data_IF_751306787820
#
_entry.id   IF_751306787820
#
_cell.length_a   1.000
_cell.length_b   1.000
_cell.length_c   1.000
_cell.angle_alpha   90.00
_cell.angle_beta   90.00
_cell.angle_gamma   90.00
#
_symmetry.space_group_name_H-M   'P 1'
#
loop_
_entity.id
_entity.type
_entity.pdbx_description
1 polymer ?
#
# COMPACT_ATOMS: atom_id res chain seq x y z
N UNK A 1 8.22 -74.53 -9.92
CA UNK A 1 8.45 -73.53 -9.27
C UNK A 1 7.77 -72.36 -8.54
N UNK A 2 7.42 -71.75 -7.11
CA UNK A 2 6.63 -71.02 -6.73
C UNK A 2 5.16 -71.30 -7.00
N UNK A 3 4.23 -71.80 -6.27
CA UNK A 3 3.41 -71.34 -4.98
C UNK A 3 2.75 -70.56 -5.00
N UNK A 4 1.55 -70.10 -5.07
CA UNK A 4 0.46 -69.72 -3.73
C UNK A 4 -0.95 -69.57 -4.61
N UNK A 5 -1.76 -70.62 -4.15
CA UNK A 5 -3.17 -70.56 -2.50
C UNK A 5 -3.72 -69.34 -3.03
N UNK A 6 -4.98 -69.64 -3.74
CA UNK A 6 -5.68 -69.82 -2.71
C UNK A 6 -6.99 -69.15 -1.81
N UNK A 7 -8.04 -68.38 -2.27
CA UNK A 7 -9.12 -68.40 -1.27
C UNK A 7 -9.92 -67.34 -0.94
N UNK A 8 -10.98 -67.42 -0.63
CA UNK A 8 -12.51 -66.95 0.02
C UNK A 8 -12.40 -65.43 0.46
N UNK A 9 -13.37 -64.53 -0.16
CA UNK A 9 -14.82 -64.64 0.37
C UNK A 9 -14.90 -64.03 1.96
N UNK A 10 -15.38 -62.61 2.18
CA UNK A 10 -16.24 -62.70 2.71
C UNK A 10 -16.79 -60.88 2.87
N UNK A 11 -17.94 -60.56 3.02
CA UNK A 11 -18.63 -58.83 3.13
C UNK A 11 -17.97 -58.96 4.78
N UNK A 12 -18.33 -57.85 5.51
CA UNK A 12 -18.30 -57.13 6.40
C UNK A 12 -18.28 -55.08 5.65
N UNK A 13 -19.83 -54.75 5.81
CA UNK A 13 -19.41 -53.45 5.64
C UNK A 13 -19.95 -52.57 7.04
N UNK A 14 -18.76 -52.00 7.37
CA UNK A 14 -19.42 -50.50 9.22
C UNK A 14 -18.65 -49.17 8.42
N UNK A 15 -20.05 -48.73 8.17
CA UNK A 15 -20.33 -47.51 7.89
C UNK A 15 -19.96 -46.76 8.85
N UNK A 16 -18.73 -45.53 9.73
CA UNK A 16 -18.47 -45.08 10.24
C UNK A 16 -18.90 -43.81 9.58
N UNK A 17 -20.30 -43.07 10.21
CA UNK A 17 -19.93 -41.52 10.28
C UNK A 17 -19.23 -41.16 11.16
N UNK A 18 -18.61 -40.44 10.78
CA UNK A 18 -17.34 -39.04 11.76
C UNK A 18 -18.34 -37.72 11.63
N UNK A 19 -19.34 -37.65 12.46
CA UNK A 19 -19.80 -36.36 13.11
C UNK A 19 -18.78 -35.82 14.16
N UNK A 20 -18.81 -34.61 13.81
CA UNK A 20 -18.41 -33.81 14.75
C UNK A 20 -16.54 -33.84 14.36
N UNK A 21 -15.86 -32.87 14.28
CA UNK A 21 -15.58 -31.39 15.25
C UNK A 21 -15.47 -30.27 13.71
N UNK A 22 -16.43 -29.43 13.97
CA UNK A 22 -15.95 -27.86 13.21
C UNK A 22 -15.13 -27.27 14.34
N UNK A 23 -13.96 -27.87 14.00
CA UNK A 23 -12.76 -26.54 14.90
C UNK A 23 -13.28 -25.32 14.29
N UNK A 24 -13.62 -24.74 15.46
CA UNK A 24 -13.60 -22.72 14.79
C UNK A 24 -11.97 -22.75 15.26
N UNK A 25 -11.40 -22.60 14.11
CA UNK A 25 -9.89 -21.82 14.44
C UNK A 25 -10.21 -20.92 15.37
N UNK A 26 -9.56 -20.87 16.89
CA UNK A 26 -9.74 -19.64 17.14
C UNK A 26 -8.98 -18.47 16.46
N UNK A 27 -9.96 -17.16 16.31
CA UNK A 27 -9.77 -15.82 15.73
C UNK A 27 -8.54 -15.49 16.02
N UNK A 28 -7.49 -15.75 14.76
CA UNK A 28 -5.98 -15.24 15.64
C UNK A 28 -6.44 -13.40 15.92
N UNK A 29 -5.67 -13.00 16.73
CA UNK A 29 -6.02 -11.62 17.14
C UNK A 29 -5.29 -11.21 15.79
N UNK A 30 -6.02 -10.04 15.19
CA UNK A 30 -5.57 -9.74 14.45
C UNK A 30 -4.20 -8.64 14.79
N UNK A 31 -3.04 -8.94 14.25
CA UNK A 31 -1.84 -8.37 14.44
C UNK A 31 -2.26 -6.84 13.70
N UNK A 32 -1.64 -6.07 14.42
CA UNK A 32 -1.88 -4.71 14.60
C UNK A 32 -0.97 -4.38 13.79
N UNK A 33 -0.91 -4.16 12.29
CA UNK A 33 0.14 -3.95 11.25
C UNK A 33 0.43 -2.46 11.66
N UNK A 34 1.95 -1.85 12.21
CA UNK A 34 2.80 -0.63 12.61
C UNK A 34 3.34 -0.19 11.38
N UNK A 35 2.84 1.20 11.42
CA UNK A 35 3.06 1.94 10.23
C UNK A 35 4.99 2.04 10.57
N UNK A 36 5.40 1.68 9.38
CA UNK A 36 7.23 1.76 9.33
C UNK A 36 7.87 2.95 8.90
N UNK A 37 8.32 3.37 8.90
CA UNK A 37 8.97 5.02 7.91
C UNK A 37 10.37 4.75 7.00
N UNK A 38 10.36 5.53 6.49
CA UNK A 38 11.29 5.42 4.89
C UNK A 38 12.97 5.04 5.23
N UNK A 39 13.78 4.23 4.56
CA UNK A 39 15.22 4.59 4.96
C UNK A 39 15.57 5.70 5.21
N UNK A 40 16.76 5.85 6.16
CA UNK A 40 16.93 7.30 6.29
C UNK A 40 17.98 7.63 5.03
N UNK A 41 17.52 8.66 4.42
CA UNK A 41 17.49 9.41 3.41
C UNK A 41 18.61 8.59 2.66
N UNK A 42 17.59 7.92 1.04
CA UNK A 42 18.57 8.57 0.19
C UNK A 42 17.30 9.10 -1.28
N UNK A 43 17.70 10.51 -1.64
CA UNK A 43 16.61 10.79 -2.53
C UNK A 43 17.06 9.96 -3.96
N UNK A 44 15.59 10.35 -4.34
CA UNK A 44 15.96 9.25 -5.36
C UNK A 44 16.24 10.12 -6.96
N UNK A 45 17.05 10.22 -7.89
CA UNK A 45 17.17 11.34 -9.06
C UNK A 45 15.94 10.43 -9.76
N UNK A 46 14.76 10.80 -10.58
CA UNK A 46 14.07 10.06 -11.45
C UNK A 46 14.13 11.28 -12.52
N UNK A 47 14.42 10.73 -13.85
CA UNK A 47 14.83 11.55 -15.10
C UNK A 47 15.17 12.91 -14.50
N UNK A 48 14.61 14.09 -14.43
CA UNK A 48 15.09 15.41 -14.06
C UNK A 48 14.83 16.26 -12.92
N UNK A 49 13.92 15.15 -11.56
CA UNK A 49 13.46 15.40 -10.44
C UNK A 49 14.47 14.74 -9.38
N UNK A 50 14.65 15.28 -8.17
CA UNK A 50 15.59 14.90 -6.94
C UNK A 50 14.01 14.67 -6.07
N UNK A 51 13.76 13.30 -5.94
CA UNK A 51 12.60 13.37 -4.75
C UNK A 51 13.23 12.72 -3.71
N UNK A 52 12.67 13.45 -2.72
CA UNK A 52 13.08 12.73 -1.52
C UNK A 52 11.63 12.24 -0.22
N UNK A 53 11.47 11.31 0.12
CA UNK A 53 10.13 10.94 1.04
C UNK A 53 10.88 11.48 2.39
N UNK A 54 10.22 12.12 3.25
CA UNK A 54 10.31 12.97 4.51
C UNK A 54 9.70 12.11 5.38
N UNK A 55 8.39 11.84 5.65
CA UNK A 55 7.51 11.29 6.61
C UNK A 55 6.36 10.64 5.80
N UNK A 56 5.78 9.19 6.64
CA UNK A 56 4.48 8.78 6.55
C UNK A 56 3.85 8.60 8.02
N UNK A 57 2.42 9.34 7.45
CA UNK A 57 2.20 9.26 8.63
C UNK A 57 0.45 9.30 8.95
N UNK A 58 -0.24 8.83 9.86
CA UNK A 58 -2.13 8.69 9.73
C UNK A 58 -2.59 10.14 9.47
N UNK A 59 -2.96 10.21 8.92
CA UNK A 59 -4.11 11.99 8.96
C UNK A 59 -5.70 11.65 8.99
N UNK A 60 -5.70 10.30 9.39
CA UNK A 60 -7.48 10.03 9.35
C UNK A 60 -8.04 11.35 10.27
N UNK A 61 -7.28 12.48 11.11
CA UNK A 61 -7.80 13.09 12.06
C UNK A 61 -7.51 14.38 11.82
N UNK A 62 -7.36 14.70 10.73
CA UNK A 62 -6.93 16.04 9.77
C UNK A 62 -8.37 16.13 8.65
N UNK A 63 -8.75 14.91 8.45
CA UNK A 63 -10.30 15.25 7.71
C UNK A 63 -11.15 16.28 7.79
N UNK A 64 -11.60 16.89 7.22
CA UNK A 64 -12.28 18.47 8.08
C UNK A 64 -13.90 17.43 8.20
N UNK A 65 -14.52 17.78 9.15
CA UNK A 65 -16.23 16.79 9.30
C UNK A 65 -17.12 17.14 8.40
N UNK A 66 -16.85 18.27 7.96
CA UNK A 66 -18.14 19.07 6.75
C UNK A 66 -18.35 18.21 5.48
N UNK A 67 -16.52 17.14 5.58
CA UNK A 67 -16.99 16.27 4.15
C UNK A 67 -17.55 15.06 4.30
N UNK A 68 -19.00 15.10 5.41
CA UNK A 68 -19.41 13.97 5.26
C UNK A 68 -19.39 12.89 4.16
N UNK A 69 -19.33 13.35 2.59
CA UNK A 69 -19.15 12.31 1.84
C UNK A 69 -17.94 11.34 1.59
N UNK A 70 -16.80 12.16 2.45
CA UNK A 70 -15.43 11.61 2.61
C UNK A 70 -15.34 10.28 3.35
N UNK A 71 -16.44 10.68 4.81
CA UNK A 71 -16.27 9.71 5.67
C UNK A 71 -16.76 8.33 5.37
N UNK A 72 -17.91 8.16 4.37
CA UNK A 72 -18.03 7.16 3.27
C UNK A 72 -17.19 6.30 3.12
N UNK A 73 -16.42 6.69 2.12
CA UNK A 73 -15.56 6.50 0.87
C UNK A 73 -14.28 5.84 1.93
N UNK A 74 -14.24 6.70 3.41
CA UNK A 74 -13.05 6.13 4.34
C UNK A 74 -13.39 5.22 5.19
N UNK A 75 -14.47 4.86 5.12
CA UNK A 75 -15.02 3.80 6.29
C UNK A 75 -14.51 2.70 6.73
N UNK A 76 -14.01 2.26 5.70
CA UNK A 76 -13.09 0.75 5.85
C UNK A 76 -11.41 1.25 5.82
N UNK A 77 -11.34 2.53 5.46
CA UNK A 77 -9.97 3.30 5.25
C UNK A 77 -9.14 3.98 6.05
N UNK A 78 -8.10 4.05 6.14
CA UNK A 78 -7.26 4.90 6.84
C UNK A 78 -6.78 6.01 6.06
N UNK A 79 -6.73 7.11 6.24
CA UNK A 79 -5.79 8.33 5.08
C UNK A 79 -4.48 8.28 5.91
N UNK A 80 -3.48 7.74 4.87
CA UNK A 80 -2.29 8.06 4.83
C UNK A 80 -1.42 9.39 4.36
N UNK A 81 -0.91 10.12 5.19
CA UNK A 81 0.17 11.50 4.36
C UNK A 81 1.45 10.80 4.32
N UNK A 82 1.58 10.75 2.97
CA UNK A 82 3.13 11.35 2.78
C UNK A 82 3.57 12.44 2.00
N UNK A 83 4.68 12.93 3.15
CA UNK A 83 5.31 14.14 3.26
C UNK A 83 6.72 14.16 2.13
N UNK A 84 6.80 14.87 1.28
CA UNK A 84 8.27 14.77 -0.15
C UNK A 84 8.65 16.36 0.35
N UNK A 85 9.78 16.40 -0.23
CA UNK A 85 10.91 16.92 -1.13
C UNK A 85 11.17 16.48 -2.76
N UNK A 86 10.97 17.74 -3.16
CA UNK A 86 11.12 18.03 -4.97
C UNK A 86 12.13 18.72 -5.19
N UNK A 87 12.94 18.17 -5.75
CA UNK A 87 14.05 19.48 -6.15
C UNK A 87 13.51 19.39 -7.88
N UNK A 88 13.53 20.54 -8.88
CA UNK A 88 13.74 20.80 -10.06
C UNK A 88 15.50 20.70 -10.15
N UNK A 89 16.09 19.77 -11.22
CA UNK A 89 17.10 19.81 -11.49
C UNK A 89 17.40 20.51 -13.19
N UNK A 90 16.32 20.73 -13.63
CA UNK A 90 16.44 21.65 -15.12
C UNK A 90 16.07 23.02 -15.20
N UNK A 91 16.08 23.48 -16.21
CA UNK A 91 15.95 25.25 -16.51
C UNK A 91 14.55 25.32 -16.47
N UNK A 92 13.76 24.53 -16.99
CA UNK A 92 12.40 24.79 -17.05
C UNK A 92 11.61 24.30 -15.97
N UNK A 93 10.24 25.02 -16.44
CA UNK A 93 9.39 24.53 -15.33
C UNK A 93 8.44 22.84 -15.66
N UNK A 94 8.71 22.25 -14.37
CA UNK A 94 7.76 21.04 -14.26
C UNK A 94 6.61 21.32 -13.31
N UNK A 95 5.32 20.77 -14.37
CA UNK A 95 4.19 20.26 -13.64
C UNK A 95 4.53 18.66 -12.53
N UNK A 96 3.77 19.30 -11.34
CA UNK A 96 4.11 17.86 -10.38
C UNK A 96 2.82 17.94 -9.88
N UNK A 97 2.03 16.73 -10.37
CA UNK A 97 0.94 16.23 -9.46
C UNK A 97 0.71 15.45 -8.69
N UNK A 98 -0.07 15.46 -7.51
CA UNK A 98 -0.25 14.03 -6.72
C UNK A 98 -0.43 12.83 -7.13
N UNK A 99 -1.22 12.91 -8.17
CA UNK A 99 -1.92 11.40 -8.91
C UNK A 99 -0.83 10.89 -9.90
N UNK A 100 0.60 11.35 -10.01
CA UNK A 100 1.49 10.76 -10.07
C UNK A 100 2.05 10.07 -9.63
N UNK A 101 1.34 9.35 -8.06
CA UNK A 101 2.11 8.53 -6.94
C UNK A 101 0.71 7.54 -6.65
N UNK A 102 1.35 6.79 -6.12
CA UNK A 102 0.03 5.20 -5.86
C UNK A 102 1.40 5.01 -4.66
N UNK A 103 0.56 3.91 -4.04
CA UNK A 103 1.20 3.36 -2.76
C UNK A 103 0.71 1.37 -3.03
N UNK A 104 2.13 0.63 -2.76
CA UNK A 104 1.75 -0.84 -2.27
C UNK A 104 1.35 -0.92 -0.98
N UNK A 105 0.32 -1.06 -0.82
CA UNK A 105 -0.33 -1.48 0.58
C UNK A 105 0.50 -3.37 1.40
N UNK A 106 0.20 -3.33 2.00
CA UNK A 106 0.66 -4.51 2.72
C UNK A 106 -0.16 -6.01 2.32
N UNK A 107 -1.52 -5.65 1.65
CA UNK A 107 -2.27 -6.85 1.41
C UNK A 107 -2.01 -7.02 -0.40
N UNK A 108 -0.47 -6.09 -0.60
CA UNK A 108 -0.35 -6.22 -2.11
C UNK A 108 -0.81 -5.72 -3.21
N UNK A 109 -1.94 -4.92 -3.00
CA UNK A 109 -2.38 -3.73 -3.74
C UNK A 109 -2.00 -2.45 -3.83
N UNK A 110 -1.87 -1.74 -5.31
CA UNK A 110 -1.91 -0.70 -5.56
C UNK A 110 -2.93 0.29 -5.19
N UNK A 111 -2.59 1.26 -4.50
CA UNK A 111 -3.74 1.96 -4.44
C UNK A 111 -3.67 3.62 -4.72
N UNK A 112 -4.08 4.67 -5.47
CA UNK A 112 -4.10 5.81 -5.69
C UNK A 112 -3.92 6.93 -5.05
N UNK A 113 -3.58 8.16 -5.47
CA UNK A 113 -3.65 9.28 -4.67
C UNK A 113 -5.21 9.29 -4.16
N UNK A 114 -5.65 9.80 -3.19
CA UNK A 114 -6.65 10.25 -2.53
C UNK A 114 -6.57 11.47 -2.02
N UNK A 115 -7.42 12.39 -3.15
CA UNK A 115 -7.23 13.97 -3.74
C UNK A 115 -7.50 14.80 -2.22
N UNK A 116 -6.84 15.93 -1.82
CA UNK A 116 -6.65 16.91 -0.82
C UNK A 116 -6.93 18.19 -1.22
N UNK A 117 -7.24 18.71 -0.58
CA UNK A 117 -7.02 20.24 -0.89
C UNK A 117 -5.58 21.04 -0.49
N UNK A 118 -4.52 20.47 0.28
CA UNK A 118 -3.21 20.56 0.80
C UNK A 118 -2.25 20.01 -0.13
N UNK A 119 -2.89 18.61 -0.86
CA UNK A 119 -1.76 18.00 -1.59
C UNK A 119 -0.84 19.11 -2.96
N UNK A 120 -0.03 18.21 -3.01
CA UNK A 120 1.14 18.62 -4.26
C UNK A 120 0.60 18.79 -5.38
N UNK A 121 0.16 19.77 -6.07
CA UNK A 121 -0.52 20.53 -7.59
C UNK A 121 0.42 21.56 -8.47
N UNK A 122 1.19 22.03 -7.68
CA UNK A 122 2.26 23.07 -8.16
C UNK A 122 3.22 22.89 -9.55
N UNK A 123 3.35 23.76 -10.28
CA UNK A 123 4.52 23.62 -11.10
C UNK A 123 5.56 24.22 -10.55
N UNK A 124 6.54 23.24 -10.37
CA UNK A 124 8.13 23.14 -9.83
C UNK A 124 8.99 24.26 -10.70
N UNK A 125 9.29 25.67 -10.68
CA UNK A 125 10.11 25.91 -11.39
C UNK A 125 11.44 25.43 -11.50
N UNK A 126 11.84 25.50 -12.79
CA UNK A 126 13.78 25.29 -12.69
C UNK A 126 14.63 25.87 -11.70
N UNK A 127 15.33 24.75 -11.21
CA UNK A 127 16.21 24.68 -10.21
C UNK A 127 15.57 24.96 -8.44
N UNK A 128 14.31 24.65 -8.81
CA UNK A 128 13.58 24.92 -7.45
C UNK A 128 13.09 23.75 -6.45
N UNK A 129 13.15 24.05 -5.29
CA UNK A 129 12.57 22.85 -4.53
C UNK A 129 11.43 23.15 -3.76
N UNK A 130 10.45 22.37 -4.07
CA UNK A 130 8.94 21.99 -3.06
C UNK A 130 9.13 21.29 -2.50
N UNK A 131 8.07 21.50 -0.92
CA UNK A 131 7.87 20.64 -0.01
C UNK A 131 6.48 20.03 -0.29
N UNK A 132 5.97 19.35 -0.51
CA UNK A 132 4.49 18.87 -0.80
C UNK A 132 4.11 17.64 0.19
N UNK A 133 2.59 17.46 -0.20
CA UNK A 133 2.35 15.72 0.30
C UNK A 133 1.37 15.28 -0.29
N UNK A 134 1.36 14.19 -0.25
CA UNK A 134 0.14 13.05 -0.79
C UNK A 134 -0.17 12.36 -0.31
N UNK A 135 -1.61 12.34 -0.01
CA UNK A 135 -2.55 11.12 0.42
C UNK A 135 -2.91 9.97 -0.11
N UNK A 136 -3.43 8.93 0.50
CA UNK A 136 -3.73 7.76 -0.08
C UNK A 136 -4.38 7.23 1.19
N UNK A 137 -5.85 6.41 0.33
CA UNK A 137 -7.03 6.20 1.32
C UNK A 137 -6.69 4.48 1.33
N UNK A 138 -5.90 3.55 2.09
CA UNK A 138 -5.54 2.07 2.71
C UNK A 138 -6.68 1.58 3.65
N UNK A 139 -6.46 0.07 3.37
CA UNK A 139 -7.52 -0.72 4.61
C UNK A 139 -7.12 0.18 5.92
N UNK A 140 -7.77 -0.04 6.94
CA UNK A 140 -7.32 0.56 8.58
C UNK A 140 -6.52 -0.56 8.74
N UNK A 141 -6.34 -2.06 8.43
CA UNK A 141 -5.41 -2.86 9.14
C UNK A 141 -4.15 -3.11 8.27
N UNK A 142 -4.18 -1.94 7.36
CA UNK A 142 -2.56 -2.60 6.09
C UNK A 142 -2.02 -0.99 6.75
N UNK A 143 -0.77 -1.20 5.96
CA UNK A 143 0.39 -0.62 6.28
C UNK A 143 0.63 0.09 4.69
N UNK A 144 1.81 1.04 4.71
CA UNK A 144 2.33 1.58 2.83
C UNK A 144 3.51 0.40 3.37
N UNK A 145 3.92 -0.23 2.01
CA UNK A 145 4.88 -1.44 1.99
C UNK A 145 6.07 -0.57 0.98
N UNK A 146 5.68 0.50 -0.11
CA UNK A 146 5.97 0.95 -1.05
C UNK A 146 5.27 2.40 -1.52
N UNK A 147 5.87 3.19 -1.74
CA UNK A 147 5.74 4.52 -2.47
C UNK A 147 5.94 4.27 -4.20
N UNK A 148 5.57 4.72 -5.23
CA UNK A 148 5.70 4.71 -6.52
C UNK A 148 5.29 5.80 -7.13
N UNK A 149 6.35 6.30 -7.84
CA UNK A 149 6.60 7.46 -8.82
C UNK A 149 6.06 6.87 -10.15
N UNK A 150 5.01 7.42 -10.55
CA UNK A 150 5.02 7.29 -11.94
C UNK A 150 4.68 8.34 -13.17
N UNK A 151 5.21 8.83 -14.26
CA UNK A 151 5.09 9.74 -14.97
C UNK A 151 5.20 9.41 -16.16
N UNK A 152 4.14 9.03 -16.59
CA UNK A 152 3.87 8.62 -18.59
C UNK A 152 4.47 9.67 -19.53
N UNK A 153 4.50 10.86 -19.21
CA UNK A 153 4.95 11.89 -20.32
C UNK A 153 6.23 12.20 -20.11
N UNK A 154 7.09 11.57 -18.96
CA UNK A 154 8.43 11.85 -18.72
C UNK A 154 9.22 10.23 -18.83
N UNK A 155 8.59 9.20 -19.09
CA UNK A 155 8.95 8.09 -19.02
C UNK A 155 9.55 7.66 -17.98
N UNK A 156 8.82 8.06 -16.82
CA UNK A 156 10.05 7.88 -15.47
C UNK A 156 9.12 6.91 -14.62
N UNK A 157 9.58 5.78 -13.89
CA UNK A 157 9.49 4.99 -12.86
C UNK A 157 10.17 4.92 -11.58
N UNK A 158 9.92 5.29 -10.80
CA UNK A 158 10.62 4.56 -9.18
C UNK A 158 9.70 4.15 -7.95
N UNK A 159 10.22 3.51 -7.57
CA UNK A 159 9.40 2.66 -6.07
C UNK A 159 10.61 2.81 -4.69
N UNK A 160 10.24 3.62 -3.88
CA UNK A 160 10.86 3.39 -2.84
C UNK A 160 9.69 2.70 -1.76
N UNK A 161 10.30 1.33 -0.81
CA UNK A 161 9.96 0.68 -0.20
C UNK A 161 10.65 1.53 1.55
N UNK A 162 9.29 0.72 2.18
CA UNK A 162 9.26 1.50 3.66
C UNK A 162 10.50 0.46 4.02
N UNK A 163 10.53 1.05 5.33
CA UNK A 163 11.19 0.24 6.29
C UNK A 163 10.79 -0.83 6.97
N UNK A 164 10.80 -1.93 7.82
CA UNK A 164 10.55 -3.54 8.67
C UNK A 164 11.05 -3.36 9.78
#
# INVERSE_FOLDING_TARGET
MKKIILLLCSLVTISILASCQKNEEPAKPAVKQTQHAFPKEKPAIVTSLKIEMLSIKDASKSIPKTEKLRDKELKDKKLMKVEMKIENMTEYNIPMAASLFKVLDSNGKYQSNYPMLDELGETIAGKKTVQGAVYFAIPKDTVIEKIVFEDPTRDAFYEWAVEK
#
